data_IF_145173690834
#
_entry.id   IF_145173690834
#
_cell.length_a   1.000
_cell.length_b   1.000
_cell.length_c   1.000
_cell.angle_alpha   90.00
_cell.angle_beta   90.00
_cell.angle_gamma   90.00
#
_symmetry.space_group_name_H-M   'P 1'
#
loop_
_entity.id
_entity.type
_entity.pdbx_description
1 polymer ?
#
# COMPACT_ATOMS: atom_id res chain seq x y z
N UNK A 1 -27.12 -12.85 0.37
CA UNK A 1 -25.35 -11.86 0.51
C UNK A 1 -24.83 -10.94 0.30
N UNK A 2 -25.60 -9.97 0.71
CA UNK A 2 -25.07 -8.59 0.48
C UNK A 2 -23.43 -8.58 0.47
N UNK A 3 -22.90 -7.95 -0.92
CA UNK A 3 -21.91 -7.40 -1.08
C UNK A 3 -21.70 -5.90 -0.41
N UNK A 4 -20.96 -6.43 0.88
CA UNK A 4 -20.56 -4.92 1.64
C UNK A 4 -19.51 -4.42 0.67
N UNK A 5 -19.32 -4.19 -0.28
CA UNK A 5 -19.35 -2.69 -0.80
C UNK A 5 -18.80 -1.78 0.59
N UNK A 6 -18.16 -1.68 1.27
CA UNK A 6 -17.98 -0.65 2.01
C UNK A 6 -16.89 0.42 0.92
N UNK A 7 -18.13 1.11 0.85
CA UNK A 7 -17.15 2.41 0.01
C UNK A 7 -17.88 3.53 0.82
N UNK A 8 -16.55 4.14 1.75
CA UNK A 8 -16.54 4.95 2.73
C UNK A 8 -16.40 6.62 1.61
N UNK A 9 -17.70 7.31 2.39
CA UNK A 9 -17.62 8.61 1.29
C UNK A 9 -16.64 9.43 2.19
N UNK A 10 -16.43 10.74 1.60
CA UNK A 10 -15.07 11.67 1.94
C UNK A 10 -15.90 12.38 2.85
N UNK A 11 -17.25 12.52 2.72
CA UNK A 11 -17.97 13.36 4.45
C UNK A 11 -17.99 12.53 5.40
N UNK A 12 -17.95 11.50 5.61
CA UNK A 12 -17.73 10.04 6.97
C UNK A 12 -16.19 10.62 8.02
N UNK A 13 -15.40 11.39 7.15
CA UNK A 13 -14.48 11.83 7.60
C UNK A 13 -14.35 13.33 8.47
N UNK A 14 -15.07 13.85 8.21
CA UNK A 14 -14.96 15.15 8.68
C UNK A 14 -15.49 15.29 10.27
N UNK A 15 -14.49 16.07 10.92
CA UNK A 15 -13.99 16.10 12.03
C UNK A 15 -12.97 14.37 12.76
N UNK A 16 -12.75 13.44 12.05
CA UNK A 16 -11.88 12.58 12.25
C UNK A 16 -10.66 13.19 12.33
N UNK A 17 -9.91 13.46 13.90
CA UNK A 17 -8.83 14.15 14.18
C UNK A 17 -7.94 13.83 13.22
N UNK A 18 -7.20 15.29 12.97
CA UNK A 18 -5.88 14.75 12.05
C UNK A 18 -4.80 13.96 13.00
N UNK A 19 -4.53 12.41 12.75
CA UNK A 19 -4.33 11.41 13.22
C UNK A 19 -2.96 11.68 11.60
N UNK A 20 -2.06 11.40 12.02
CA UNK A 20 -0.66 11.94 10.96
C UNK A 20 -0.77 10.17 10.74
N UNK A 21 -1.18 8.89 11.37
CA UNK A 21 -0.51 7.87 10.80
C UNK A 21 -1.29 7.12 11.69
N UNK A 22 -2.19 5.75 11.23
CA UNK A 22 -2.56 4.55 12.04
C UNK A 22 -2.41 3.40 11.21
N UNK A 23 -2.46 2.16 11.87
CA UNK A 23 -2.37 0.73 11.60
C UNK A 23 -3.46 -0.11 11.97
N UNK A 24 -4.23 -0.53 11.14
CA UNK A 24 -5.40 -1.17 11.02
C UNK A 24 -5.18 -2.93 10.58
N UNK A 25 -4.43 -3.15 11.76
CA UNK A 25 -4.15 -5.23 11.22
C UNK A 25 -5.10 -5.97 11.41
N UNK A 26 -5.57 -6.60 10.65
CA UNK A 26 -6.55 -7.70 10.65
C UNK A 26 -5.98 -8.98 11.61
N UNK A 27 -6.64 -9.67 11.81
CA UNK A 27 -6.87 -11.06 12.62
C UNK A 27 -6.38 -11.93 11.27
N UNK A 28 -5.42 -12.63 11.27
CA UNK A 28 -4.55 -13.68 10.71
C UNK A 28 -5.73 -15.16 10.29
N UNK A 29 -6.45 -15.21 9.36
CA UNK A 29 -7.00 -16.20 8.87
C UNK A 29 -6.24 -17.43 7.72
N UNK A 30 -7.50 -18.21 7.37
CA UNK A 30 -6.90 -18.94 5.68
C UNK A 30 -7.15 -18.92 4.74
N UNK A 31 -6.82 -18.41 3.91
CA UNK A 31 -7.09 -18.88 2.29
C UNK A 31 -6.85 -19.93 1.91
N UNK A 32 -7.08 -20.93 1.33
CA UNK A 32 -6.74 -22.00 0.73
C UNK A 32 -5.66 -23.21 1.09
N UNK A 33 -5.60 -22.94 2.57
CA UNK A 33 -4.47 -23.95 3.16
C UNK A 33 -3.41 -22.81 3.51
N UNK A 34 -3.01 -21.54 3.04
CA UNK A 34 -1.95 -20.78 3.20
C UNK A 34 -2.49 -19.71 4.32
N UNK A 35 -1.86 -19.24 5.61
CA UNK A 35 -2.29 -18.06 6.59
C UNK A 35 -1.71 -16.94 5.94
N UNK A 36 -3.16 -16.41 5.85
CA UNK A 36 -2.63 -14.71 5.32
C UNK A 36 -3.05 -13.52 6.44
N UNK A 37 -2.51 -12.64 6.28
CA UNK A 37 -2.58 -11.53 6.91
C UNK A 37 -2.12 -9.98 6.33
N UNK A 38 -3.21 -9.61 6.29
CA UNK A 38 -3.29 -8.18 5.39
C UNK A 38 -3.34 -7.09 6.46
N UNK A 39 -2.44 -6.33 6.17
CA UNK A 39 -1.63 -4.96 7.22
C UNK A 39 -2.13 -3.90 6.24
N UNK A 40 -3.20 -2.85 6.61
CA UNK A 40 -3.31 -1.72 6.06
C UNK A 40 -2.75 -0.62 7.33
N UNK A 41 -1.73 0.09 6.30
CA UNK A 41 -1.04 1.33 7.00
C UNK A 41 -1.77 2.55 6.25
N UNK A 42 -2.01 3.15 6.90
CA UNK A 42 -2.66 4.89 6.25
C UNK A 42 -1.82 6.31 7.06
N UNK A 43 -0.91 6.52 6.88
CA UNK A 43 -0.51 7.67 6.99
C UNK A 43 -0.51 9.26 6.08
N UNK A 44 -0.08 10.25 6.26
CA UNK A 44 -0.03 11.43 6.18
C UNK A 44 1.05 11.45 4.96
N UNK A 45 1.91 11.15 5.20
CA UNK A 45 3.20 11.14 4.48
C UNK A 45 3.33 10.30 3.32
N UNK A 46 2.68 8.88 3.48
CA UNK A 46 2.68 8.51 2.12
C UNK A 46 2.14 9.49 0.94
N UNK A 47 3.16 9.57 0.09
CA UNK A 47 2.85 10.48 -1.17
C UNK A 47 4.53 10.10 -2.28
N UNK A 48 4.15 10.55 -3.15
CA UNK A 48 5.13 10.61 -4.12
C UNK A 48 6.30 10.68 -4.14
N UNK A 49 6.51 11.85 -3.00
CA UNK A 49 7.61 12.46 -2.64
C UNK A 49 8.31 11.56 -1.00
N UNK A 50 7.88 10.48 -0.61
CA UNK A 50 7.86 9.31 0.72
C UNK A 50 9.54 9.30 0.37
N UNK A 51 10.18 9.45 1.29
CA UNK A 51 11.81 8.60 1.21
C UNK A 51 11.76 7.62 1.57
N UNK A 52 12.73 6.67 1.25
CA UNK A 52 12.74 5.18 1.54
C UNK A 52 12.82 5.05 3.10
N UNK A 53 13.47 5.60 3.89
CA UNK A 53 13.35 5.89 5.39
C UNK A 53 12.58 5.71 6.30
N UNK A 54 10.86 6.57 5.65
CA UNK A 54 9.86 6.82 6.01
C UNK A 54 8.78 6.11 5.73
N UNK A 55 9.18 5.47 4.52
CA UNK A 55 8.64 4.38 4.32
C UNK A 55 9.22 2.50 4.86
N UNK A 56 10.04 2.83 4.75
CA UNK A 56 10.43 1.68 5.86
C UNK A 56 10.13 1.89 7.11
N UNK A 57 10.08 2.95 7.66
CA UNK A 57 9.87 2.80 9.58
C UNK A 57 7.82 2.74 9.50
N UNK A 58 7.03 3.24 8.46
CA UNK A 58 6.43 3.09 8.52
C UNK A 58 5.71 1.51 7.94
N UNK A 59 6.41 1.04 7.27
CA UNK A 59 6.30 -0.63 7.43
C UNK A 59 6.76 -1.77 8.77
N UNK A 60 8.08 -0.84 9.10
CA UNK A 60 7.92 -1.94 10.43
C UNK A 60 7.03 -1.43 11.83
N UNK A 61 6.50 -0.42 11.88
CA UNK A 61 5.46 -0.59 12.62
C UNK A 61 4.23 -0.76 12.55
N UNK A 62 3.93 -0.97 10.99
CA UNK A 62 2.99 -1.85 10.55
C UNK A 62 2.90 -3.24 10.80
N UNK A 63 4.07 -3.86 10.33
CA UNK A 63 4.15 -5.48 10.20
C UNK A 63 4.27 -5.49 11.97
N UNK A 64 5.06 -4.93 13.29
CA UNK A 64 5.51 -4.86 13.89
C UNK A 64 3.91 -4.73 15.14
N UNK A 65 3.25 -3.86 14.53
CA UNK A 65 1.91 -3.66 15.43
C UNK A 65 0.69 -4.75 14.77
N UNK A 66 1.07 -5.48 13.30
CA UNK A 66 -0.05 -6.72 13.27
C UNK A 66 0.64 -8.21 13.70
N UNK A 67 2.34 -8.19 13.65
CA UNK A 67 2.79 -9.34 14.78
C UNK A 67 2.32 -9.31 16.32
N UNK A 68 2.38 -8.48 17.20
CA UNK A 68 1.79 -8.13 18.28
C UNK A 68 0.08 -8.46 18.63
N UNK A 69 -0.46 -7.86 17.85
CA UNK A 69 -1.70 -7.90 17.47
C UNK A 69 -1.95 -9.68 17.73
N UNK A 70 -1.53 -10.35 16.61
CA UNK A 70 -1.85 -11.77 16.40
C UNK A 70 -1.07 -12.60 16.96
N UNK A 71 -0.10 -12.46 18.04
CA UNK A 71 0.50 -13.21 18.45
C UNK A 71 0.92 -12.73 19.89
N UNK A 72 0.55 -13.28 20.91
CA UNK A 72 0.39 -12.47 22.37
C UNK A 72 1.79 -12.56 23.19
N UNK A 73 2.46 -13.76 22.64
CA UNK A 73 3.96 -13.90 23.12
C UNK A 73 4.83 -12.59 22.39
N UNK A 74 4.85 -11.88 21.43
CA UNK A 74 5.44 -10.74 20.85
C UNK A 74 5.16 -9.56 21.40
N UNK A 75 5.78 -8.50 22.16
CA UNK A 75 6.00 -7.46 23.09
C UNK A 75 6.69 -6.32 21.98
N UNK A 76 5.20 -5.09 22.20
CA UNK A 76 5.97 -4.29 21.57
C UNK A 76 7.38 -3.81 21.77
N UNK A 77 7.96 -3.42 22.82
CA UNK A 77 9.19 -3.43 23.31
C UNK A 77 9.94 -4.39 22.72
N UNK A 78 9.95 -5.63 22.15
CA UNK A 78 10.93 -6.36 21.47
C UNK A 78 11.26 -5.54 20.44
N UNK A 79 10.50 -5.07 19.34
CA UNK A 79 10.04 -4.25 18.45
C UNK A 79 10.85 -2.98 18.73
N UNK A 80 10.29 -2.29 19.54
CA UNK A 80 11.41 -0.55 19.48
C UNK A 80 12.67 -0.63 20.19
N UNK A 81 12.83 -2.36 20.41
CA UNK A 81 14.37 -2.82 20.81
C UNK A 81 15.19 -2.87 19.20
N UNK A 82 14.10 -3.63 18.35
CA UNK A 82 15.01 -3.79 16.79
C UNK A 82 15.12 -2.71 15.99
N UNK A 83 14.39 -1.49 16.34
CA UNK A 83 14.09 -0.90 15.03
C UNK A 83 15.65 -0.05 14.97
N UNK A 84 16.03 0.24 16.22
CA UNK A 84 17.41 0.98 15.49
C UNK A 84 18.63 0.58 15.45
N UNK A 85 18.09 -0.92 15.14
CA UNK A 85 19.13 -2.36 15.01
C UNK A 85 18.95 -2.04 12.91
N UNK A 86 18.36 -1.39 12.61
CA UNK A 86 18.49 -1.62 11.03
C UNK A 86 19.39 -0.84 10.61
N UNK A 87 19.66 -1.61 9.39
CA UNK A 87 20.75 -0.58 8.60
C UNK A 87 20.43 0.21 8.10
N UNK A 88 20.33 1.80 8.53
CA UNK A 88 19.38 3.32 7.24
C UNK A 88 20.33 3.41 6.63
N UNK A 89 21.40 3.29 6.00
CA UNK A 89 22.50 3.31 5.16
C UNK A 89 22.36 2.23 3.91
N UNK A 90 22.04 1.17 4.26
CA UNK A 90 21.00 0.35 3.11
C UNK A 90 19.62 0.89 2.94
N UNK A 91 18.73 1.07 3.76
CA UNK A 91 17.53 1.36 3.22
C UNK A 91 18.07 2.96 2.78
N UNK A 92 18.55 3.59 3.28
CA UNK A 92 17.99 5.20 2.39
C UNK A 92 19.33 4.85 1.15
N UNK A 93 20.02 3.96 0.30
CA UNK A 93 20.71 3.80 -0.71
C UNK A 93 19.27 3.21 -1.67
N UNK A 94 18.63 3.03 -1.79
CA UNK A 94 17.79 2.26 -2.79
C UNK A 94 16.85 3.45 -2.93
N UNK A 95 17.33 3.57 -4.76
CA UNK A 95 16.53 5.17 -5.12
C UNK A 95 14.26 4.94 -5.22
N UNK A 96 14.26 5.78 -4.81
CA UNK A 96 12.66 6.13 -4.78
C UNK A 96 12.63 7.62 -6.04
N UNK A 97 11.32 7.40 -6.31
CA UNK A 97 10.64 5.97 -7.02
C UNK A 97 11.50 4.82 -7.43
N UNK A 98 11.61 3.86 -7.11
CA UNK A 98 12.66 3.05 -7.91
C UNK A 98 12.30 2.86 -9.62
N UNK A 99 13.26 2.47 -10.44
CA UNK A 99 13.00 2.31 -11.99
C UNK A 99 12.00 1.91 -11.90
N UNK A 100 11.12 1.99 -12.93
CA UNK A 100 10.17 1.34 -13.33
C UNK A 100 10.52 0.04 -14.20
N UNK A 101 11.93 -0.66 -14.18
CA UNK A 101 12.17 -1.78 -14.78
C UNK A 101 12.10 -2.37 -13.20
N UNK A 102 12.49 -1.73 -12.65
CA UNK A 102 12.92 -2.49 -11.14
C UNK A 102 11.50 -2.54 -10.08
N UNK A 103 10.82 -1.57 -10.03
CA UNK A 103 9.30 -2.08 -9.59
C UNK A 103 8.25 -3.36 -9.32
N UNK A 104 8.30 -4.26 -10.90
CA UNK A 104 7.95 -4.72 -10.77
C UNK A 104 6.50 -5.41 -9.99
N UNK A 105 5.50 -4.02 -9.90
CA UNK A 105 4.17 -4.52 -9.60
C UNK A 105 3.99 -4.96 -10.06
N UNK A 106 2.45 -5.70 -9.74
CA UNK A 106 1.13 -6.01 -10.08
C UNK A 106 0.22 -5.08 -11.24
N UNK A 107 0.26 -5.15 -11.82
CA UNK A 107 0.00 -4.42 -13.24
C UNK A 107 1.24 -3.22 -14.59
N UNK A 108 2.41 -3.57 -14.04
CA UNK A 108 3.22 -3.06 -14.96
C UNK A 108 3.27 -2.98 -16.24
N UNK A 109 2.67 -4.29 -16.64
CA UNK A 109 2.33 -4.61 -17.96
C UNK A 109 0.44 -4.73 -18.27
N UNK A 110 -0.08 -3.76 -17.08
CA UNK A 110 -1.32 -3.46 -17.93
C UNK A 110 -1.89 -2.31 -18.52
N UNK A 111 -2.99 -2.44 -19.36
CA UNK A 111 -3.51 -1.61 -19.68
C UNK A 111 -4.64 -0.67 -18.70
N UNK A 112 -4.38 0.41 -18.90
CA UNK A 112 -5.76 1.26 -17.78
C UNK A 112 -6.41 1.30 -18.64
N UNK A 113 -7.71 0.74 -18.76
CA UNK A 113 -9.09 1.39 -19.66
C UNK A 113 -10.37 1.54 -18.65
N UNK A 114 -11.47 2.79 -18.96
CA UNK A 114 -12.52 2.69 -18.38
C UNK A 114 -13.45 2.29 -19.51
N UNK A 115 -14.43 1.41 -19.20
CA UNK A 115 -15.32 1.26 -20.53
C UNK A 115 -16.86 1.05 -19.32
N UNK A 116 -18.21 1.49 -20.31
CA UNK A 116 -18.86 0.94 -19.95
C UNK A 116 -19.23 -0.34 -20.41
N UNK A 117 -20.84 -1.06 -19.78
CA UNK A 117 -21.35 -2.25 -20.40
C UNK A 117 -22.68 -1.93 -20.31
N UNK A 118 -23.37 -1.69 -21.24
CA UNK A 118 -25.22 -1.61 -21.60
C UNK A 118 -25.26 -3.24 -21.44
N UNK A 119 -25.09 -4.04 -21.57
CA UNK A 119 -25.68 -5.56 -21.29
C UNK A 119 -25.49 -5.87 -22.31
N UNK A 120 -25.03 -5.73 -24.02
CA UNK A 120 -25.24 -5.92 -24.88
C UNK A 120 -23.63 -5.57 -25.51
N UNK A 121 -23.16 -4.61 -25.47
CA UNK A 121 -21.71 -4.11 -26.16
C UNK A 121 -20.92 -3.25 -24.99
N UNK A 122 -19.34 -3.17 -24.55
CA UNK A 122 -18.68 -2.68 -24.28
C UNK A 122 -18.46 -1.83 -24.82
N UNK A 123 -18.39 -0.29 -24.12
CA UNK A 123 -17.85 0.74 -25.02
C UNK A 123 -16.45 1.36 -24.19
N UNK A 124 -15.79 1.28 -24.79
CA UNK A 124 -14.27 2.24 -24.41
C UNK A 124 -14.89 3.16 -24.20
N UNK A 125 -14.70 4.05 -22.87
CA UNK A 125 -14.66 5.60 -22.46
C UNK A 125 -13.56 6.41 -22.24
N UNK A 126 -12.22 5.30 -21.91
CA UNK A 126 -11.19 6.05 -21.71
C UNK A 126 -10.00 5.01 -21.89
N UNK A 127 -8.91 5.21 -22.19
CA UNK A 127 -7.61 4.27 -22.75
C UNK A 127 -7.86 3.45 -24.10
N UNK A 128 -7.51 1.89 -23.95
CA UNK A 128 -6.14 1.65 -23.00
C UNK A 128 -4.87 2.67 -23.05
N UNK A 129 -4.60 3.03 -21.85
CA UNK A 129 -3.16 3.31 -21.35
C UNK A 129 -2.32 2.63 -20.98
N UNK A 130 -1.32 2.38 -21.57
CA UNK A 130 0.02 1.57 -20.93
C UNK A 130 -0.18 2.36 -19.85
N UNK A 131 0.36 1.65 -18.20
CA UNK A 131 1.09 1.87 -17.18
C UNK A 131 2.24 2.32 -17.31
N UNK A 132 2.62 1.48 -18.05
CA UNK A 132 4.44 2.06 -18.41
C UNK A 132 4.65 2.98 -18.58
N UNK A 133 4.01 3.73 -20.00
CA UNK A 133 4.13 4.78 -20.33
C UNK A 133 3.93 5.84 -19.96
N UNK A 134 2.62 5.72 -18.89
CA UNK A 134 1.69 6.66 -17.96
C UNK A 134 3.53 7.19 -16.97
N UNK A 135 3.59 6.12 -16.31
CA UNK A 135 4.47 5.86 -15.23
C UNK A 135 5.59 6.98 -15.86
N UNK A 136 6.29 6.87 -17.22
CA UNK A 136 7.43 7.35 -17.46
C UNK A 136 7.42 8.52 -17.96
N UNK A 137 6.18 8.89 -18.35
CA UNK A 137 5.54 10.33 -19.00
C UNK A 137 5.47 11.09 -17.67
N UNK A 138 4.62 10.65 -16.74
CA UNK A 138 4.91 11.39 -15.06
C UNK A 138 6.07 11.71 -14.11
N UNK A 139 7.07 11.02 -14.62
CA UNK A 139 8.50 10.97 -13.81
C UNK A 139 9.72 11.68 -14.76
N UNK A 140 9.07 11.51 -16.51
CA UNK A 140 10.26 12.29 -16.94
C UNK A 140 11.17 11.40 -17.52
N UNK A 141 10.89 10.02 -17.63
CA UNK A 141 11.69 8.90 -17.73
C UNK A 141 11.90 8.86 -19.38
N UNK A 142 12.32 8.27 -20.14
CA UNK A 142 12.55 8.32 -21.72
C UNK A 142 12.97 7.04 -22.01
#
# INVERSE_FOLDING_TARGET
MDSANRSYFREDFVGGKERTTWFSPNKIWTNCGDKVLNVDIKAANVSESITPREYADLLFDGIGAALVFNFKRLKREEFDGLKPKIDWSIVESFPFPAPFEEQRYIGDEGEIHVYSWDGRKETTLVGPYSVRELYLEHFGES
#
